data_IF_352942510652
#
_entry.id   IF_352942510652
#
_cell.length_a   1.000
_cell.length_b   1.000
_cell.length_c   1.000
_cell.angle_alpha   90.00
_cell.angle_beta   90.00
_cell.angle_gamma   90.00
#
_symmetry.space_group_name_H-M   'P 1'
#
loop_
_entity.id
_entity.type
_entity.pdbx_description
1 polymer ?
#
# COMPACT_ATOMS: atom_id res chain seq x y z
N UNK A 1 13.39 13.26 19.66
CA UNK A 1 12.66 12.54 18.92
C UNK A 1 13.61 11.60 18.49
N UNK A 2 14.23 12.02 17.36
CA UNK A 2 15.80 11.41 17.43
C UNK A 2 15.57 10.25 16.73
N UNK A 3 16.62 9.46 17.49
CA UNK A 3 16.91 7.83 17.24
C UNK A 3 15.80 6.96 17.54
N UNK A 4 14.82 7.14 18.59
CA UNK A 4 13.70 6.65 18.93
C UNK A 4 12.30 6.76 17.88
N UNK A 5 12.76 7.48 17.60
CA UNK A 5 11.37 7.81 16.05
C UNK A 5 11.70 6.91 15.43
N UNK A 6 13.02 7.50 14.25
CA UNK A 6 13.29 6.49 13.59
C UNK A 6 13.48 5.30 13.84
N UNK A 7 14.06 4.57 14.94
CA UNK A 7 13.67 3.31 14.70
C UNK A 7 12.34 2.76 14.80
N UNK A 8 11.87 3.28 15.55
CA UNK A 8 10.20 3.30 14.96
C UNK A 8 9.82 2.94 13.79
N UNK A 9 9.83 4.17 12.68
CA UNK A 9 9.63 4.37 11.72
C UNK A 9 10.29 3.15 10.62
N UNK A 10 11.55 3.25 10.79
CA UNK A 10 12.28 1.97 10.68
C UNK A 10 11.63 0.66 10.53
N UNK A 11 11.41 0.34 11.70
CA UNK A 11 10.38 -0.90 12.21
C UNK A 11 9.35 -1.07 11.53
N UNK A 12 8.41 -0.44 11.47
CA UNK A 12 6.98 -0.39 10.47
C UNK A 12 7.33 -0.44 9.11
N UNK A 13 8.54 0.21 8.03
CA UNK A 13 8.71 0.19 6.85
C UNK A 13 9.19 -1.59 6.74
N UNK A 14 10.14 -2.18 7.75
CA UNK A 14 10.66 -3.15 7.91
C UNK A 14 9.70 -4.35 7.68
N UNK A 15 8.70 -4.16 8.43
CA UNK A 15 7.36 -4.88 8.17
C UNK A 15 6.13 -4.67 7.16
N UNK A 16 6.59 -3.75 6.61
CA UNK A 16 5.45 -3.67 5.58
C UNK A 16 6.58 -3.89 4.16
N UNK A 17 7.69 -4.08 4.08
CA UNK A 17 8.48 -4.90 2.80
C UNK A 17 8.44 -6.50 3.33
N UNK A 18 8.63 -6.79 4.31
CA UNK A 18 8.96 -8.04 4.77
C UNK A 18 7.61 -8.89 4.44
N UNK A 19 5.97 -7.96 4.46
CA UNK A 19 5.22 -8.83 4.24
C UNK A 19 4.70 -9.00 2.67
N UNK A 20 5.41 -7.70 1.81
CA UNK A 20 5.05 -7.84 0.49
C UNK A 20 5.97 -8.67 0.06
N UNK A 21 7.12 -9.04 0.87
CA UNK A 21 8.02 -10.12 -0.05
C UNK A 21 7.68 -11.54 -0.14
N UNK A 22 7.08 -11.61 1.76
CA UNK A 22 6.44 -13.03 1.75
C UNK A 22 5.25 -13.29 0.81
N UNK A 23 4.63 -12.41 0.02
CA UNK A 23 4.06 -12.56 -1.00
C UNK A 23 4.09 -12.05 -2.68
N UNK A 24 5.52 -12.75 -2.14
CA UNK A 24 6.13 -12.47 -3.84
C UNK A 24 6.10 -11.28 -4.55
N UNK A 25 5.88 -10.13 -3.74
CA UNK A 25 6.13 -8.93 -4.12
C UNK A 25 7.10 -7.74 -3.59
N UNK A 26 7.86 -7.07 -4.71
CA UNK A 26 9.25 -6.87 -4.79
C UNK A 26 9.21 -5.74 -4.09
N UNK A 27 9.85 -5.37 -3.02
CA UNK A 27 9.53 -4.04 -2.10
C UNK A 27 11.13 -3.70 -1.63
N UNK A 28 11.48 -2.89 -1.18
CA UNK A 28 12.16 -2.16 -0.20
C UNK A 28 12.20 -1.12 0.20
N UNK A 29 12.83 -0.83 1.27
CA UNK A 29 13.05 0.31 2.23
C UNK A 29 14.05 1.31 1.09
N UNK A 30 13.24 2.83 1.32
CA UNK A 30 14.01 3.74 0.45
C UNK A 30 15.33 4.04 1.19
N UNK A 31 16.69 3.99 0.74
CA UNK A 31 17.41 4.49 1.74
C UNK A 31 17.68 5.82 2.14
N UNK A 32 17.98 6.37 3.44
CA UNK A 32 17.99 7.37 3.84
C UNK A 32 19.07 8.09 3.79
N UNK A 33 20.05 7.69 2.67
CA UNK A 33 21.19 8.26 2.35
C UNK A 33 20.84 9.95 1.92
N UNK A 34 21.70 10.40 2.03
CA UNK A 34 21.35 12.23 1.86
C UNK A 34 19.81 12.36 2.59
N UNK A 35 20.18 11.87 3.98
CA UNK A 35 18.89 12.48 4.16
C UNK A 35 18.94 13.71 4.63
N UNK A 36 19.35 14.35 3.99
CA UNK A 36 19.65 15.74 3.85
C UNK A 36 18.00 16.30 3.03
N UNK A 37 18.08 15.12 2.48
CA UNK A 37 17.38 15.66 1.38
C UNK A 37 15.50 15.22 2.35
N UNK A 38 15.44 16.55 3.13
CA UNK A 38 14.03 16.21 3.10
C UNK A 38 12.56 15.87 2.31
N UNK A 39 13.00 15.83 1.12
CA UNK A 39 12.11 16.25 -0.01
C UNK A 39 11.87 14.49 -0.34
N UNK A 40 12.38 13.58 0.11
CA UNK A 40 12.01 12.28 -0.08
C UNK A 40 10.19 11.97 0.51
N UNK A 41 10.00 11.68 -0.64
CA UNK A 41 8.45 11.53 -0.60
C UNK A 41 8.41 10.04 -0.57
N UNK A 42 8.24 8.94 0.25
CA UNK A 42 8.09 7.97 0.34
C UNK A 42 8.35 7.41 1.33
N UNK A 43 8.30 5.95 1.75
CA UNK A 43 8.90 4.99 2.60
C UNK A 43 9.45 3.88 1.99
N UNK A 44 8.81 3.30 0.77
CA UNK A 44 8.94 2.23 0.82
C UNK A 44 8.95 1.85 -1.43
N UNK A 45 9.87 1.35 -1.77
CA UNK A 45 9.59 1.32 -3.30
C UNK A 45 8.98 -0.09 -3.61
N UNK A 46 8.13 -0.49 -4.19
CA UNK A 46 7.37 -1.20 -4.60
C UNK A 46 7.57 -1.46 -6.12
N UNK A 47 7.50 -2.77 -6.54
CA UNK A 47 8.08 -2.79 -8.59
C UNK A 47 6.57 -3.63 -8.26
N UNK A 48 5.88 -3.16 -9.22
CA UNK A 48 4.69 -4.26 -9.92
C UNK A 48 4.49 -4.41 -10.81
N UNK A 49 4.59 -5.08 -12.15
CA UNK A 49 4.81 -5.21 -13.11
C UNK A 49 6.01 -4.32 -13.90
N UNK A 50 6.93 -4.55 -12.91
CA UNK A 50 8.01 -3.70 -13.92
C UNK A 50 8.38 -2.33 -13.33
N UNK A 51 6.92 -2.12 -12.92
CA UNK A 51 6.90 -0.84 -12.18
C UNK A 51 7.27 -0.04 -11.20
N UNK A 52 7.59 1.11 -10.96
CA UNK A 52 8.19 1.32 -9.55
C UNK A 52 7.23 2.33 -9.04
N UNK A 53 6.68 1.56 -7.44
CA UNK A 53 5.85 2.71 -7.13
C UNK A 53 6.22 2.96 -5.78
N UNK A 54 6.37 4.21 -5.47
CA UNK A 54 6.89 4.66 -4.19
C UNK A 54 5.27 4.94 -3.22
N UNK A 55 5.78 4.03 -1.69
CA UNK A 55 4.53 4.18 -0.61
C UNK A 55 5.14 4.86 0.37
N UNK A 56 4.06 5.49 1.21
CA UNK A 56 4.24 6.08 2.66
C UNK A 56 3.66 5.27 3.68
N UNK A 57 4.46 5.31 4.51
CA UNK A 57 4.18 4.28 5.54
C UNK A 57 3.75 5.16 7.12
N UNK A 58 2.47 5.23 7.22
CA UNK A 58 2.27 5.75 8.28
C UNK A 58 1.69 4.20 9.34
N UNK A 59 2.28 4.94 10.99
CA UNK A 59 2.42 3.90 11.84
C UNK A 59 1.41 4.90 13.19
N UNK A 60 0.21 4.76 13.80
CA UNK A 60 0.05 5.09 15.25
C UNK A 60 -0.57 4.35 16.17
N UNK A 61 -0.12 4.65 17.28
CA UNK A 61 -0.06 3.45 18.17
C UNK A 61 -1.64 3.40 18.45
N UNK A 62 -3.43 4.18 18.08
CA UNK A 62 -4.27 3.93 18.19
C UNK A 62 -4.68 4.16 17.27
N UNK A 63 -4.06 4.07 16.24
CA UNK A 63 -4.68 4.36 15.42
C UNK A 63 -5.64 5.99 14.63
N UNK A 64 -4.98 6.53 15.50
CA UNK A 64 -5.33 7.89 15.32
C UNK A 64 -5.10 8.61 13.69
N UNK A 65 -6.27 8.92 13.22
CA UNK A 65 -6.06 9.57 11.69
C UNK A 65 -6.63 8.58 10.91
N UNK A 66 -7.04 7.41 11.17
CA UNK A 66 -7.50 5.88 10.70
C UNK A 66 -9.10 5.67 11.05
N UNK A 67 -9.54 6.41 12.12
CA UNK A 67 -10.49 5.56 12.96
C UNK A 67 -11.82 5.87 11.60
N UNK A 68 -11.66 7.11 11.37
CA UNK A 68 -13.04 7.46 10.40
C UNK A 68 -12.94 6.22 9.02
N UNK A 69 -11.59 6.44 8.47
CA UNK A 69 -11.40 5.46 6.89
C UNK A 69 -12.00 4.41 7.30
N UNK A 70 -11.43 3.80 8.73
CA UNK A 70 -12.01 2.34 8.89
C UNK A 70 -13.11 2.35 8.80
N UNK A 71 -14.34 2.80 9.20
CA UNK A 71 -15.25 2.47 9.94
C UNK A 71 -15.81 2.99 8.14
N UNK A 72 -15.48 4.34 7.39
CA UNK A 72 -16.35 3.99 6.03
C UNK A 72 -15.62 2.75 5.20
N UNK A 73 -14.59 2.01 5.21
CA UNK A 73 -14.22 0.90 4.73
C UNK A 73 -14.99 -0.23 5.18
N UNK A 74 -14.99 -0.31 6.13
CA UNK A 74 -15.82 -1.69 6.74
C UNK A 74 -15.39 -2.79 6.80
N UNK A 75 -16.47 -3.94 6.33
CA UNK A 75 -16.02 -4.85 5.12
C UNK A 75 -15.79 -4.45 3.87
N UNK A 76 -15.85 -4.16 3.24
CA UNK A 76 -15.36 -3.98 1.76
C UNK A 76 -13.86 -4.07 1.49
N UNK A 77 -14.08 -4.32 -0.05
CA UNK A 77 -12.44 -4.59 -0.39
C UNK A 77 -11.35 -3.01 -0.66
N UNK A 78 -13.04 -2.46 -1.02
CA UNK A 78 -12.20 -1.25 -1.60
C UNK A 78 -12.99 0.02 -1.08
N UNK A 79 -12.34 1.10 -0.92
CA UNK A 79 -12.98 2.81 -0.26
C UNK A 79 -12.48 3.71 -1.55
N UNK A 80 -12.98 4.65 -2.10
CA UNK A 80 -12.38 5.67 -2.96
C UNK A 80 -13.37 6.85 -2.04
N UNK A 81 -12.36 7.96 -2.00
CA UNK A 81 -12.58 9.00 -1.23
C UNK A 81 -12.17 9.92 -2.31
N UNK A 82 -13.44 10.90 -2.24
CA UNK A 82 -13.30 11.84 -3.55
C UNK A 82 -13.24 13.60 -2.66
N UNK A 83 -12.53 14.38 -2.85
CA UNK A 83 -12.66 15.74 -2.49
C UNK A 83 -13.18 16.68 -3.90
N UNK A 84 -13.84 17.48 -3.74
CA UNK A 84 -14.24 18.49 -4.87
C UNK A 84 -13.06 18.91 -5.60
N UNK A 85 -12.69 18.80 -6.53
CA UNK A 85 -11.38 19.40 -7.59
C UNK A 85 -10.47 18.63 -7.61
N UNK A 86 -10.23 17.24 -6.66
CA UNK A 86 -9.38 16.55 -6.49
C UNK A 86 -9.47 15.09 -7.29
N UNK A 87 -8.46 14.73 -7.17
CA UNK A 87 -8.08 13.36 -7.69
C UNK A 87 -8.63 12.27 -6.77
N UNK A 88 -9.87 11.43 -7.26
CA UNK A 88 -10.00 10.30 -6.15
C UNK A 88 -8.74 9.67 -5.81
N UNK A 89 -9.20 9.27 -4.49
CA UNK A 89 -7.79 7.83 -4.06
C UNK A 89 -8.94 7.31 -3.44
N UNK A 90 -7.59 5.85 -3.53
CA UNK A 90 -8.29 4.59 -3.43
C UNK A 90 -7.64 3.98 -2.31
N UNK A 91 -8.47 2.96 -1.46
CA UNK A 91 -7.50 2.95 0.03
C UNK A 91 -8.30 1.74 -0.08
N UNK A 92 -7.67 0.71 0.65
CA UNK A 92 -7.97 -0.85 0.83
C UNK A 92 -7.43 -1.32 1.63
N UNK A 93 -7.38 -2.81 2.24
CA UNK A 93 -6.88 -3.43 2.95
C UNK A 93 -5.62 -4.01 2.62
N UNK A 94 -4.54 -4.60 3.12
CA UNK A 94 -3.32 -4.87 2.91
C UNK A 94 -3.70 -5.91 1.70
N UNK A 95 -4.63 -7.22 2.39
CA UNK A 95 -4.87 -8.35 2.02
C UNK A 95 -5.49 -8.23 0.28
N UNK A 96 -6.72 -7.01 0.12
CA UNK A 96 -6.89 -6.39 -0.98
C UNK A 96 -5.65 -6.65 -2.34
N UNK A 97 -5.15 -5.75 -1.60
CA UNK A 97 -3.74 -5.29 -2.14
C UNK A 97 -2.46 -6.39 -2.84
N UNK A 98 -2.50 -7.55 -1.95
CA UNK A 98 -1.82 -8.11 -1.76
C UNK A 98 -2.23 -9.18 -3.01
N UNK A 99 -3.52 -9.24 -2.94
CA UNK A 99 -4.61 -10.43 -3.70
C UNK A 99 -4.23 -10.21 -5.50
N UNK A 100 -4.69 -8.78 -5.70
CA UNK A 100 -4.18 -8.16 -6.31
C UNK A 100 -2.26 -8.02 -7.48
N UNK A 101 -2.19 -7.84 -6.97
CA UNK A 101 -0.54 -8.20 -6.92
C UNK A 101 0.32 -9.16 -7.25
N UNK A 102 -0.30 -10.44 -6.37
CA UNK A 102 0.39 -11.07 -6.12
C UNK A 102 0.36 -12.54 -7.38
N UNK A 103 -1.19 -12.31 -7.70
CA UNK A 103 -1.62 -13.70 -8.55
C UNK A 103 -1.62 -13.39 -9.98
N UNK A 104 -0.53 -12.70 -10.44
CA UNK A 104 -0.64 -12.17 -11.89
C UNK A 104 -1.80 -12.81 -13.39
N UNK A 105 -1.21 -14.17 -12.67
CA UNK A 105 -1.48 -14.91 -13.88
C UNK A 105 -3.05 -15.11 -13.11
N UNK A 106 -3.46 -16.00 -12.24
CA UNK A 106 -4.83 -16.14 -11.67
C UNK A 106 -5.70 -15.29 -11.68
N UNK A 107 -5.35 -14.05 -11.64
CA UNK A 107 -5.86 -12.60 -11.62
C UNK A 107 -6.37 -12.74 -13.08
N UNK A 108 -5.29 -12.77 -13.85
CA UNK A 108 -5.72 -12.78 -15.38
C UNK A 108 -6.86 -13.78 -16.05
N UNK A 109 -6.97 -14.62 -15.25
CA UNK A 109 -7.50 -15.81 -15.42
C UNK A 109 -9.18 -15.20 -15.09
N UNK A 110 -9.39 -14.81 -13.59
CA UNK A 110 -9.96 -14.58 -13.39
C UNK A 110 -11.21 -13.45 -13.69
N UNK A 111 -10.25 -12.25 -14.31
CA UNK A 111 -10.42 -11.35 -14.88
C UNK A 111 -11.25 -11.85 -16.60
N UNK A 112 -11.06 -12.44 -17.39
CA UNK A 112 -11.33 -13.29 -18.58
C UNK A 112 -12.18 -13.99 -17.95
N UNK A 113 -12.59 -14.51 -16.94
CA UNK A 113 -13.79 -15.27 -17.21
C UNK A 113 -15.02 -14.48 -16.46
N UNK A 114 -14.84 -12.98 -15.51
CA UNK A 114 -15.87 -12.49 -15.33
C UNK A 114 -16.20 -11.72 -16.00
N UNK A 115 -15.46 -11.15 -17.00
CA UNK A 115 -15.88 -10.48 -18.25
C UNK A 115 -16.92 -11.63 -18.96
N UNK A 116 -16.90 -12.77 -19.11
CA UNK A 116 -17.74 -13.86 -19.61
C UNK A 116 -19.15 -14.00 -18.79
N UNK A 117 -18.90 -13.76 -17.76
CA UNK A 117 -19.78 -13.57 -16.60
C UNK A 117 -20.73 -12.25 -16.30
N UNK A 118 -20.15 -11.34 -16.90
CA UNK A 118 -20.80 -9.99 -16.99
C UNK A 118 -21.99 -9.95 -18.54
N UNK A 119 -20.86 -10.44 -19.31
CA UNK A 119 -21.56 -10.38 -20.20
C UNK A 119 -23.13 -11.28 -20.75
N UNK A 120 -23.41 -12.03 -19.44
CA UNK A 120 -24.74 -12.64 -19.27
C UNK A 120 -25.70 -11.19 -18.66
#
# INVERSE_FOLDING_TARGET
MGKFSRDKGARYERKIVNLLRENNIDAARVPLSGSAGGNFAGDVDIRIFGKKIRAEVKARKNGSGFTTINKWLGDNDLLFCIANNQEPMAIMPMATLIKLMSNDQELKNVKIHNNADEDI
#
